data_IF_977379184504
#
_entry.id   IF_977379184504
#
_cell.length_a   1.000
_cell.length_b   1.000
_cell.length_c   1.000
_cell.angle_alpha   90.00
_cell.angle_beta   90.00
_cell.angle_gamma   90.00
#
_symmetry.space_group_name_H-M   'P 1'
#
loop_
_entity.id
_entity.type
_entity.pdbx_description
1 polymer ?
#
# COMPACT_ATOMS: atom_id res chain seq x y z
N UNK A 1 35.39 17.24 10.41
CA UNK A 1 34.59 17.30 9.04
C UNK A 1 36.29 16.55 8.06
N UNK A 2 35.51 15.45 8.05
CA UNK A 2 36.51 14.56 7.00
C UNK A 2 36.51 15.02 5.44
N UNK A 3 38.12 15.36 5.28
CA UNK A 3 38.80 15.61 4.11
C UNK A 3 39.46 14.65 3.65
N UNK A 4 38.76 14.15 2.19
CA UNK A 4 38.65 12.71 1.73
C UNK A 4 39.16 13.75 0.18
N UNK A 5 40.33 12.71 0.27
CA UNK A 5 41.54 13.57 -0.97
C UNK A 5 41.13 12.48 -2.35
N UNK A 6 41.99 12.35 -3.46
CA UNK A 6 41.61 11.53 -4.56
C UNK A 6 39.94 10.77 -4.96
N UNK A 7 39.85 10.74 -6.20
CA UNK A 7 38.87 10.38 -6.98
C UNK A 7 37.75 8.94 -6.37
N UNK A 8 39.46 8.23 -6.48
CA UNK A 8 38.27 6.74 -6.10
C UNK A 8 38.23 6.92 -4.61
N UNK A 9 38.83 7.50 -3.61
CA UNK A 9 38.07 7.08 -2.15
C UNK A 9 37.16 8.37 -2.02
N UNK A 10 36.97 9.26 -2.69
CA UNK A 10 35.71 9.77 -2.83
C UNK A 10 34.54 8.86 -3.34
N UNK A 11 35.12 8.02 -4.36
CA UNK A 11 34.03 7.65 -5.08
C UNK A 11 33.23 6.47 -3.82
N UNK A 12 34.59 5.42 -3.38
CA UNK A 12 34.12 4.62 -2.47
C UNK A 12 33.49 5.10 -0.96
N UNK A 13 34.03 6.25 -0.51
CA UNK A 13 32.91 6.62 0.22
C UNK A 13 31.45 6.70 0.11
N UNK A 14 31.71 7.89 -1.12
CA UNK A 14 29.92 8.34 -1.42
C UNK A 14 29.37 7.46 -2.40
N UNK A 15 29.70 6.16 -2.76
CA UNK A 15 29.26 4.99 -3.64
C UNK A 15 28.13 4.52 -2.24
N UNK A 16 27.16 4.99 -1.68
CA UNK A 16 26.21 4.17 -0.85
C UNK A 16 26.40 2.79 -1.62
N UNK A 17 26.89 1.62 -0.96
CA UNK A 17 25.92 0.92 -0.99
C UNK A 17 24.39 0.13 -1.34
N UNK A 18 23.46 0.08 -2.81
CA UNK A 18 22.71 0.16 -2.44
C UNK A 18 21.81 -1.02 -1.07
N UNK A 19 20.72 0.03 -0.52
CA UNK A 19 19.76 -1.06 0.48
C UNK A 19 19.93 -2.56 0.26
N UNK A 20 19.66 -2.45 -1.14
CA UNK A 20 19.34 -3.88 -1.76
C UNK A 20 20.32 -5.03 -1.56
N UNK A 21 21.94 -4.36 -1.90
CA UNK A 21 23.32 -5.22 -1.85
C UNK A 21 23.49 -5.43 -0.58
N UNK A 22 22.94 -5.02 0.64
CA UNK A 22 23.27 -5.07 2.20
C UNK A 22 22.07 -6.38 2.76
N UNK A 23 21.12 -6.87 1.91
CA UNK A 23 19.85 -7.14 2.36
C UNK A 23 20.29 -8.50 2.66
N UNK A 24 20.83 -9.23 3.82
CA UNK A 24 20.79 -10.12 4.49
C UNK A 24 19.57 -10.99 4.33
N UNK A 25 19.25 -11.86 3.32
CA UNK A 25 18.25 -13.28 3.62
C UNK A 25 18.21 -13.86 5.07
N UNK A 26 17.45 -14.09 5.71
CA UNK A 26 17.00 -14.74 6.42
C UNK A 26 16.96 -16.15 5.64
N UNK A 27 17.70 -17.50 6.45
CA UNK A 27 17.41 -18.71 6.52
C UNK A 27 15.94 -19.25 6.10
N UNK A 28 15.63 -18.68 6.66
CA UNK A 28 14.29 -18.86 6.72
C UNK A 28 12.77 -18.23 5.77
N UNK A 29 13.35 -17.24 5.04
CA UNK A 29 12.93 -16.73 4.19
C UNK A 29 13.54 -17.33 2.55
N UNK A 30 14.68 -17.74 2.61
CA UNK A 30 15.28 -18.57 1.65
C UNK A 30 14.81 -19.37 1.24
N UNK A 31 14.24 -20.85 2.56
CA UNK A 31 13.64 -21.55 2.57
C UNK A 31 11.99 -21.72 1.91
N UNK A 32 11.44 -20.95 2.13
CA UNK A 32 10.02 -20.19 2.64
C UNK A 32 9.80 -20.01 0.52
N UNK A 33 10.60 -19.19 0.09
CA UNK A 33 11.57 -18.61 -1.22
C UNK A 33 11.31 -20.26 -2.28
N UNK A 34 11.88 -21.33 -1.89
CA UNK A 34 12.34 -22.68 -2.02
C UNK A 34 11.71 -23.47 -1.96
N UNK A 35 10.37 -23.11 -1.06
CA UNK A 35 9.47 -24.18 -1.60
C UNK A 35 8.17 -23.32 -2.28
N UNK A 36 7.97 -22.15 -2.23
CA UNK A 36 7.01 -21.48 -3.09
C UNK A 36 7.36 -21.61 -4.61
N UNK A 37 8.41 -20.98 -4.41
CA UNK A 37 8.62 -21.04 -6.21
C UNK A 37 9.13 -22.47 -6.69
N UNK A 38 10.04 -23.16 -5.74
CA UNK A 38 10.23 -24.76 -6.34
C UNK A 38 12.20 -24.22 -6.85
N UNK A 39 12.62 -23.19 -6.67
CA UNK A 39 14.10 -23.09 -6.94
C UNK A 39 14.82 -21.82 -5.94
N UNK A 40 15.65 -22.16 -5.82
CA UNK A 40 16.67 -20.88 -5.15
C UNK A 40 16.76 -19.53 -6.30
N UNK A 41 15.71 -19.03 -5.33
CA UNK A 41 15.61 -17.37 -5.64
C UNK A 41 15.89 -16.70 -4.80
N UNK A 42 17.06 -15.33 -5.23
CA UNK A 42 16.87 -14.19 -4.62
C UNK A 42 15.43 -13.63 -4.05
N UNK A 43 15.30 -12.57 -3.14
CA UNK A 43 14.00 -11.79 -3.32
C UNK A 43 13.91 -10.92 -4.17
N UNK A 44 15.06 -10.27 -4.95
CA UNK A 44 14.78 -9.20 -6.07
C UNK A 44 14.51 -10.12 -7.54
N UNK A 45 14.82 -11.49 -7.27
CA UNK A 45 14.44 -12.37 -8.64
C UNK A 45 12.89 -12.81 -8.55
N UNK A 46 12.72 -13.22 -6.95
CA UNK A 46 11.21 -12.99 -6.90
C UNK A 46 10.24 -12.12 -7.40
N UNK A 47 10.87 -10.87 -6.85
CA UNK A 47 9.74 -9.48 -7.08
C UNK A 47 9.76 -9.41 -8.61
N UNK A 48 11.03 -9.57 -9.33
CA UNK A 48 11.07 -9.70 -10.49
C UNK A 48 9.83 -10.47 -11.69
N UNK A 49 10.03 -11.18 -11.50
CA UNK A 49 9.10 -12.23 -11.66
C UNK A 49 7.30 -12.33 -11.35
N UNK A 50 7.01 -11.66 -10.17
CA UNK A 50 6.24 -11.35 -9.77
C UNK A 50 5.33 -10.61 -10.61
N UNK A 51 6.54 -9.45 -10.72
CA UNK A 51 6.04 -8.02 -11.62
C UNK A 51 5.74 -8.27 -12.46
N UNK A 52 6.63 -9.22 -13.29
CA UNK A 52 6.20 -9.74 -14.45
C UNK A 52 5.34 -10.41 -14.72
N UNK A 53 5.11 -11.51 -14.00
CA UNK A 53 3.72 -12.27 -14.04
C UNK A 53 2.14 -11.20 -14.39
N UNK A 54 1.94 -9.98 -12.97
CA UNK A 54 1.12 -9.32 -12.96
C UNK A 54 1.26 -8.39 -14.16
N UNK A 55 1.86 -7.76 -15.03
CA UNK A 55 1.91 -7.19 -15.67
C UNK A 55 1.49 -8.06 -17.15
N UNK A 56 1.51 -9.02 -16.97
CA UNK A 56 1.23 -10.26 -18.80
C UNK A 56 0.13 -10.62 -18.41
N UNK A 57 -0.43 -10.54 -17.06
CA UNK A 57 -1.64 -11.58 -16.85
C UNK A 57 -2.11 -11.03 -16.18
N UNK A 58 -2.27 -9.93 -15.44
CA UNK A 58 -2.95 -9.40 -14.35
C UNK A 58 -3.94 -10.04 -13.27
N UNK A 59 -5.14 -10.02 -13.51
CA UNK A 59 -5.76 -10.55 -12.18
C UNK A 59 -5.39 -12.43 -12.32
N UNK A 60 -5.52 -12.82 -13.26
CA UNK A 60 -4.86 -14.41 -12.84
C UNK A 60 -4.08 -14.43 -12.19
N UNK A 61 -3.07 -13.38 -12.51
CA UNK A 61 -1.72 -13.70 -11.62
C UNK A 61 -2.14 -13.33 -9.96
N UNK A 62 -2.86 -12.21 -9.84
CA UNK A 62 -3.17 -12.25 -8.75
C UNK A 62 -3.67 -12.88 -7.86
N UNK A 63 -5.07 -13.83 -8.39
CA UNK A 63 -5.53 -15.35 -7.99
C UNK A 63 -4.74 -16.20 -7.89
N UNK A 64 -3.74 -16.23 -8.57
CA UNK A 64 -2.17 -17.11 -8.40
C UNK A 64 -1.57 -16.91 -7.63
N UNK A 65 -0.96 -15.62 -6.91
CA UNK A 65 -0.14 -15.39 -6.08
C UNK A 65 -0.80 -15.41 -4.76
N UNK A 66 -3.02 -14.54 -4.78
CA UNK A 66 -3.26 -14.97 -3.46
C UNK A 66 -3.15 -16.33 -2.88
N UNK A 67 -3.50 -17.94 -3.69
CA UNK A 67 -3.45 -19.08 -3.63
C UNK A 67 -1.89 -19.56 -3.04
N UNK A 68 -1.19 -19.28 -4.14
CA UNK A 68 0.45 -19.33 -3.63
C UNK A 68 0.74 -18.89 -2.39
N UNK A 69 1.04 -17.90 -2.11
CA UNK A 69 1.18 -16.93 -0.81
C UNK A 69 0.63 -16.57 0.53
N UNK A 70 -0.50 -16.32 0.01
CA UNK A 70 -1.58 -16.22 1.21
C UNK A 70 -2.51 -17.38 1.81
N UNK A 71 -1.98 -18.65 0.65
CA UNK A 71 -2.71 -20.12 1.06
C UNK A 71 -4.13 -19.86 0.75
N UNK A 72 -4.94 -18.81 0.33
CA UNK A 72 -6.61 -18.96 0.21
C UNK A 72 -7.04 -18.70 -1.19
N UNK A 73 -7.91 -19.29 -1.66
CA UNK A 73 -8.63 -19.00 -2.93
C UNK A 73 -9.50 -18.24 -2.93
N UNK A 74 -9.45 -16.97 -3.53
CA UNK A 74 -10.76 -15.66 -3.46
C UNK A 74 -12.08 -16.26 -4.69
N UNK A 75 -13.06 -15.99 -4.82
CA UNK A 75 -13.47 -15.41 -5.65
C UNK A 75 -13.82 -14.19 -6.45
N UNK A 76 -13.40 -13.59 -5.35
CA UNK A 76 -13.25 -11.93 -5.75
C UNK A 76 -12.19 -11.15 -4.92
N UNK A 77 -11.40 -10.31 -5.90
CA UNK A 77 -10.17 -9.31 -5.54
C UNK A 77 -10.77 -8.22 -4.79
N UNK A 78 -11.92 -7.50 -4.87
CA UNK A 78 -12.61 -6.76 -4.34
C UNK A 78 -13.54 -6.92 -3.38
N UNK A 79 -13.13 -6.09 -2.26
CA UNK A 79 -14.45 -6.49 -0.86
C UNK A 79 -15.46 -5.77 -0.91
N UNK A 80 -16.48 -6.53 -1.42
CA UNK A 80 -17.84 -5.87 -1.02
C UNK A 80 -18.44 -5.22 -0.01
N UNK A 81 -19.56 -4.52 -0.11
CA UNK A 81 -20.13 -3.57 0.83
C UNK A 81 -20.42 -4.60 2.19
N UNK A 82 -21.47 -5.49 1.95
CA UNK A 82 -21.84 -6.46 2.69
C UNK A 82 -20.46 -7.11 3.94
N UNK A 83 -19.59 -7.30 2.83
CA UNK A 83 -17.94 -7.65 3.84
C UNK A 83 -17.88 -6.39 4.72
N UNK A 84 -17.59 -5.18 4.48
CA UNK A 84 -17.67 -3.87 5.50
C UNK A 84 -18.29 -3.80 6.46
N UNK A 85 -19.71 -4.03 5.99
CA UNK A 85 -20.98 -4.29 6.65
C UNK A 85 -20.78 -5.13 7.76
N UNK A 86 -20.62 -6.32 7.89
CA UNK A 86 -20.58 -7.05 8.97
C UNK A 86 -19.21 -6.98 9.37
N UNK A 87 -18.22 -6.33 9.16
CA UNK A 87 -17.26 -6.28 10.22
C UNK A 87 -17.54 -5.24 11.10
N UNK A 88 -18.52 -4.24 10.92
CA UNK A 88 -18.67 -3.51 11.98
C UNK A 88 -19.87 -4.48 13.45
N UNK A 89 -20.15 -5.54 12.91
CA UNK A 89 -20.81 -6.89 14.05
C UNK A 89 -19.62 -7.14 14.27
N UNK A 90 -18.60 -7.38 13.91
CA UNK A 90 -17.05 -8.27 14.66
C UNK A 90 -16.46 -7.08 16.00
N UNK A 91 -16.67 -6.00 14.71
CA UNK A 91 -15.64 -4.73 15.43
C UNK A 91 -16.59 -4.33 16.95
N UNK A 92 -16.12 -4.60 18.23
CA UNK A 92 -16.56 -3.79 19.48
C UNK A 92 -16.90 -2.27 19.30
N UNK A 93 -18.18 -1.80 19.70
CA UNK A 93 -18.22 -0.33 19.83
C UNK A 93 -17.31 0.47 20.24
N UNK A 94 -16.70 0.26 21.47
CA UNK A 94 -15.70 0.65 21.99
C UNK A 94 -14.56 1.31 20.47
N UNK A 95 -13.99 0.05 20.30
CA UNK A 95 -13.09 -0.04 18.83
C UNK A 95 -13.53 1.09 17.86
N UNK A 96 -14.72 1.02 17.55
CA UNK A 96 -15.26 1.50 16.26
C UNK A 96 -15.25 3.35 17.11
N UNK A 97 -15.56 3.89 18.66
CA UNK A 97 -15.88 5.34 18.92
C UNK A 97 -14.54 5.29 18.78
N UNK A 98 -13.69 4.77 18.96
CA UNK A 98 -12.24 4.80 19.01
C UNK A 98 -11.68 5.75 18.02
N UNK A 99 -11.57 4.77 16.76
CA UNK A 99 -11.41 4.65 15.75
C UNK A 99 -12.20 6.51 15.02
N UNK A 100 -13.03 6.33 15.28
CA UNK A 100 -13.85 7.67 14.53
C UNK A 100 -13.36 8.83 15.34
N UNK A 101 -13.05 8.67 16.82
CA UNK A 101 -12.66 9.74 17.39
C UNK A 101 -10.80 10.11 16.89
N UNK A 102 -9.84 9.03 16.28
CA UNK A 102 -8.91 9.15 15.97
C UNK A 102 -8.76 9.43 14.76
N UNK A 103 -9.66 9.05 13.84
CA UNK A 103 -9.92 10.15 12.30
C UNK A 103 -10.16 11.28 12.45
N UNK A 104 -11.24 11.31 13.39
CA UNK A 104 -11.46 13.23 13.74
C UNK A 104 -10.40 13.92 14.08
N UNK A 105 -9.11 13.70 15.01
CA UNK A 105 -8.44 14.30 15.19
C UNK A 105 -7.47 14.68 14.52
N UNK A 106 -6.94 13.00 13.26
CA UNK A 106 -6.12 12.93 12.19
C UNK A 106 -6.67 13.95 11.16
N UNK A 107 -8.04 14.09 11.09
CA UNK A 107 -8.66 15.27 10.10
C UNK A 107 -8.17 16.22 10.32
N UNK A 108 -8.44 16.53 11.82
CA UNK A 108 -8.59 18.30 12.06
C UNK A 108 -7.34 18.80 12.25
N UNK A 109 -6.48 17.97 12.54
CA UNK A 109 -4.78 17.96 12.40
C UNK A 109 -4.52 18.65 10.61
N UNK A 110 -4.42 17.59 10.16
CA UNK A 110 -4.83 17.74 8.26
C UNK A 110 -5.01 18.76 7.73
N UNK A 111 -6.16 19.42 8.04
CA UNK A 111 -7.06 20.26 7.92
C UNK A 111 -6.64 21.65 7.96
N UNK A 112 -5.68 21.55 9.23
CA UNK A 112 -5.33 23.09 9.81
C UNK A 112 -3.69 23.10 8.91
N UNK A 113 -2.98 21.75 8.87
CA UNK A 113 -1.78 21.80 7.94
C UNK A 113 -2.01 21.97 6.48
N UNK A 114 -2.97 21.74 5.85
CA UNK A 114 -3.49 22.00 4.60
C UNK A 114 -2.70 23.33 3.71
N UNK A 115 -2.26 23.25 2.79
CA UNK A 115 -1.71 24.24 1.78
C UNK A 115 -3.02 24.37 0.89
N UNK A 116 -3.59 25.43 0.17
CA UNK A 116 -4.63 26.14 -0.70
C UNK A 116 -4.35 25.26 -1.98
N UNK A 117 -5.19 24.41 -2.08
CA UNK A 117 -5.42 23.69 -3.45
C UNK A 117 -6.00 24.79 -4.46
N UNK A 118 -5.58 24.35 -5.88
CA UNK A 118 -5.84 25.79 -6.70
C UNK A 118 -4.58 26.69 -7.32
N UNK A 119 -4.93 27.28 -7.81
CA UNK A 119 -3.82 28.95 -8.45
C UNK A 119 -3.48 29.73 -7.79
N UNK A 120 -2.27 29.68 -7.30
CA UNK A 120 -1.74 30.78 -6.07
C UNK A 120 -0.64 31.62 -6.80
N UNK A 121 -1.11 33.08 -7.28
CA UNK A 121 -0.10 33.91 -7.92
C UNK A 121 0.76 34.61 -7.43
N UNK A 122 2.07 34.39 -7.78
CA UNK A 122 2.59 34.97 -7.09
C UNK A 122 3.39 36.60 -7.62
N UNK A 123 3.02 36.69 -8.84
CA UNK A 123 2.56 38.25 -9.72
C UNK A 123 2.02 37.91 -10.66
N UNK A 124 1.72 38.86 -11.95
CA UNK A 124 0.94 38.54 -12.94
C UNK A 124 1.23 38.15 -13.81
N UNK A 125 2.75 37.07 -13.58
CA UNK A 125 3.28 36.38 -14.87
C UNK A 125 3.16 34.67 -14.07
N UNK A 126 3.42 34.87 -12.89
CA UNK A 126 3.78 33.53 -12.35
C UNK A 126 2.94 33.46 -11.20
N UNK A 127 2.57 31.80 -11.00
CA UNK A 127 1.50 31.27 -10.36
C UNK A 127 2.04 29.88 -9.89
N UNK A 128 1.62 29.37 -9.36
CA UNK A 128 1.99 27.84 -8.70
C UNK A 128 0.58 27.20 -8.59
N UNK A 129 0.25 26.54 -9.18
CA UNK A 129 -1.24 25.74 -9.08
C UNK A 129 -0.73 24.49 -8.80
N UNK A 130 -1.59 23.92 -7.36
CA UNK A 130 -1.67 22.64 -6.61
C UNK A 130 -2.47 21.79 -7.35
N UNK A 131 -2.38 20.43 -7.56
CA UNK A 131 -3.35 19.92 -8.05
C UNK A 131 -3.42 18.68 -7.11
N UNK A 132 -4.44 17.86 -6.57
CA UNK A 132 -4.20 16.78 -6.09
C UNK A 132 -3.98 15.73 -7.24
N UNK A 133 -3.88 14.50 -6.82
CA UNK A 133 -3.45 13.05 -7.80
C UNK A 133 -4.75 12.86 -7.58
N UNK A 134 -5.16 12.10 -9.43
CA UNK A 134 -6.00 11.40 -9.53
C UNK A 134 -6.35 10.27 -8.50
N UNK A 135 -5.49 8.99 -8.22
CA UNK A 135 -5.49 7.87 -7.75
C UNK A 135 -4.41 7.77 -6.77
N UNK A 136 -4.96 7.31 -5.75
CA UNK A 136 -3.49 6.87 -4.63
C UNK A 136 -4.04 5.40 -4.18
N UNK A 137 -2.87 4.69 -4.01
CA UNK A 137 -2.76 3.41 -4.04
C UNK A 137 -2.14 3.26 -2.46
N UNK A 138 -3.04 2.55 -1.36
CA UNK A 138 -2.73 2.65 -0.13
C UNK A 138 -2.33 0.36 0.40
N UNK A 139 -0.81 0.61 0.87
CA UNK A 139 -0.99 -0.96 1.20
C UNK A 139 -0.98 -0.83 2.91
N UNK A 140 -1.75 -1.55 2.69
CA UNK A 140 -1.80 -1.80 4.53
C UNK A 140 -1.44 -3.33 4.67
N UNK A 141 -0.14 -3.70 5.35
CA UNK A 141 0.05 -4.95 6.12
C UNK A 141 -1.14 -5.66 6.85
N UNK A 142 -0.90 -6.89 6.56
CA UNK A 142 -2.35 -7.48 6.88
C UNK A 142 -0.97 -8.95 7.77
N UNK A 143 -1.95 -9.68 8.62
CA UNK A 143 -1.43 -10.79 9.20
C UNK A 143 -1.49 -9.69 11.00
N UNK A 144 -0.11 -10.30 11.66
CA UNK A 144 -0.50 -10.39 13.21
C UNK A 144 -0.01 -8.18 12.90
N UNK A 145 0.59 -7.83 12.13
CA UNK A 145 0.86 -6.89 12.10
C UNK A 145 0.05 -5.46 11.41
N UNK A 146 -1.69 -6.27 12.38
CA UNK A 146 -3.23 -5.64 11.52
C UNK A 146 -3.48 -4.28 12.37
N UNK A 147 -2.75 -3.19 11.50
CA UNK A 147 -3.14 -1.47 12.19
C UNK A 147 -4.10 -0.59 11.70
N UNK A 148 -5.37 -0.80 12.17
CA UNK A 148 -6.82 0.04 11.43
C UNK A 148 -6.02 1.53 11.56
N UNK A 149 -4.94 1.95 12.54
CA UNK A 149 -4.17 3.31 12.59
C UNK A 149 -3.65 3.80 11.00
N UNK A 150 -2.54 3.04 10.74
CA UNK A 150 -2.51 3.11 9.18
C UNK A 150 -3.52 3.48 8.20
N UNK A 151 -4.54 2.84 8.45
CA UNK A 151 -5.39 2.59 7.27
C UNK A 151 -6.02 4.35 7.35
N UNK A 152 -6.48 5.18 8.76
CA UNK A 152 -6.81 6.44 8.41
C UNK A 152 -5.90 7.14 8.40
N UNK A 153 -4.08 7.30 8.92
CA UNK A 153 -3.29 8.43 8.75
C UNK A 153 -2.82 8.11 7.07
N UNK A 154 -3.23 7.03 6.25
CA UNK A 154 -3.16 7.53 4.98
C UNK A 154 -4.28 7.50 3.97
N UNK A 155 -4.93 7.26 4.14
CA UNK A 155 -6.68 7.59 3.71
C UNK A 155 -7.22 8.98 3.98
N UNK A 156 -6.75 9.68 5.23
CA UNK A 156 -7.56 10.98 5.30
C UNK A 156 -6.79 11.50 5.31
N UNK A 157 -5.51 11.63 4.86
CA UNK A 157 -4.86 12.94 4.11
C UNK A 157 -5.06 13.14 2.43
N UNK A 158 -5.34 11.65 2.04
CA UNK A 158 -5.56 11.71 0.85
C UNK A 158 -7.26 12.05 0.61
N UNK A 159 -8.01 12.19 1.34
CA UNK A 159 -8.83 12.48 1.02
C UNK A 159 -8.79 14.37 1.10
N UNK A 160 -8.38 15.01 2.22
CA UNK A 160 -8.36 16.18 2.63
C UNK A 160 -7.76 16.83 1.36
N UNK A 161 -6.49 16.24 0.82
CA UNK A 161 -5.53 16.53 -0.48
C UNK A 161 -6.46 17.11 -1.69
N UNK A 162 -7.71 16.38 -1.59
CA UNK A 162 -8.69 15.63 -2.38
C UNK A 162 -8.29 15.02 -3.85
N UNK A 163 -7.44 14.05 -3.56
CA UNK A 163 -7.84 12.37 -4.48
C UNK A 163 -8.98 12.31 -4.59
N UNK A 164 -9.13 11.87 -5.68
CA UNK A 164 -10.01 11.47 -6.01
C UNK A 164 -10.58 9.92 -6.14
N UNK A 165 -9.61 8.86 -5.82
CA UNK A 165 -10.03 7.64 -5.77
C UNK A 165 -8.90 6.79 -5.16
N UNK A 166 -9.12 6.47 -3.72
CA UNK A 166 -8.39 6.21 -2.49
C UNK A 166 -8.59 4.76 -2.56
N UNK A 167 -7.34 3.69 -2.84
CA UNK A 167 -7.64 2.33 -3.76
C UNK A 167 -6.52 1.65 -2.08
N UNK A 168 -7.04 0.63 -1.40
CA UNK A 168 -6.95 0.26 -0.47
C UNK A 168 -6.46 -1.27 -0.94
N UNK A 169 -4.78 -1.38 -0.80
CA UNK A 169 -4.72 -3.42 -1.19
C UNK A 169 -4.01 -4.07 0.42
N UNK A 170 -4.63 -5.13 0.41
CA UNK A 170 -4.24 -5.70 1.96
C UNK A 170 -4.31 -7.42 1.69
N UNK A 171 -3.43 -8.22 2.09
CA UNK A 171 -3.54 -9.36 1.72
C UNK A 171 -4.51 -9.54 2.65
N UNK A 172 -5.23 -10.69 2.45
CA UNK A 172 -6.16 -11.48 2.88
C UNK A 172 -5.63 -12.32 3.94
N UNK A 173 -6.91 -12.58 5.09
CA UNK A 173 -6.46 -13.69 6.11
C UNK A 173 -6.69 -15.00 5.62
N UNK A 174 -6.39 -16.03 6.44
CA UNK A 174 -6.74 -17.45 6.12
C UNK A 174 -8.03 -18.32 5.72
N UNK A 175 -9.05 -17.13 6.15
CA UNK A 175 -10.45 -17.34 5.58
C UNK A 175 -10.71 -16.54 4.26
N UNK A 176 -9.88 -15.74 4.01
CA UNK A 176 -9.93 -14.76 2.86
C UNK A 176 -10.44 -13.51 2.87
N UNK A 177 -10.83 -13.38 4.04
CA UNK A 177 -11.23 -11.85 4.47
C UNK A 177 -9.93 -10.72 4.84
N UNK A 178 -10.32 -9.25 4.69
CA UNK A 178 -9.62 -8.68 5.22
C UNK A 178 -10.20 -8.26 7.00
N UNK A 179 -8.89 -7.78 7.62
CA UNK A 179 -9.44 -7.48 9.39
C UNK A 179 -10.41 -6.73 8.95
N UNK A 180 -11.16 -7.13 10.23
CA UNK A 180 -12.36 -6.38 10.41
C UNK A 180 -11.75 -4.75 11.03
N UNK A 181 -11.18 -4.76 11.97
CA UNK A 181 -10.78 -3.68 11.95
C UNK A 181 -10.19 -2.57 11.03
N UNK A 182 -9.90 -3.57 9.78
CA UNK A 182 -8.98 -2.40 8.88
C UNK A 182 -10.25 -2.11 8.33
N UNK A 183 -11.19 -2.83 7.73
CA UNK A 183 -12.07 -2.60 6.72
C UNK A 183 -13.19 -1.09 7.66
N UNK A 184 -13.57 -1.10 8.74
CA UNK A 184 -14.00 -0.48 9.89
C UNK A 184 -13.54 1.16 9.53
N UNK A 185 -11.63 1.20 9.74
CA UNK A 185 -11.21 2.30 9.52
C UNK A 185 -11.11 2.52 8.11
N UNK A 186 -11.39 1.68 7.29
CA UNK A 186 -11.35 2.17 5.54
C UNK A 186 -12.59 2.88 5.35
N UNK A 187 -14.00 2.49 5.90
CA UNK A 187 -14.87 2.83 5.63
C UNK A 187 -15.25 4.02 6.28
N UNK A 188 -14.37 4.62 7.65
CA UNK A 188 -14.37 5.68 8.28
C UNK A 188 -13.89 6.70 7.40
N UNK A 189 -12.54 6.16 7.01
CA UNK A 189 -11.70 6.54 6.03
C UNK A 189 -12.49 7.47 5.15
N UNK A 190 -13.40 6.69 4.44
CA UNK A 190 -13.87 6.68 3.05
C UNK A 190 -12.70 6.68 1.97
N UNK A 191 -12.21 5.58 2.24
CA UNK A 191 -11.48 4.85 0.78
C UNK A 191 -12.57 3.84 0.63
N UNK A 192 -12.24 4.45 -1.28
CA UNK A 192 -13.43 4.13 -2.24
C UNK A 192 -13.48 2.30 -2.68
N UNK A 193 -12.38 2.38 -2.64
CA UNK A 193 -12.41 0.53 -3.18
C UNK A 193 -11.26 -0.11 -2.20
N UNK A 194 -11.66 -1.46 -1.99
CA UNK A 194 -10.80 -2.14 -1.16
C UNK A 194 -10.06 -3.65 -1.80
N UNK A 195 -9.16 -3.97 -1.53
CA UNK A 195 -8.44 -5.37 -2.37
C UNK A 195 -8.38 -6.23 -1.84
N UNK A 196 -8.46 -7.53 -1.38
CA UNK A 196 -7.92 -8.78 -0.87
C UNK A 196 -6.33 -8.93 -1.37
N UNK A 197 -5.51 -8.04 -1.33
CA UNK A 197 -4.21 -8.68 -2.35
C UNK A 197 -3.00 -8.01 -1.67
N UNK A 198 -2.29 -8.99 -1.59
CA UNK A 198 -0.76 -8.74 -0.19
C UNK A 198 0.62 -8.13 -1.54
N UNK A 199 1.45 -8.26 -0.83
CA UNK A 199 3.10 -8.48 -1.28
C UNK A 199 3.54 -7.72 -2.49
N UNK A 200 4.36 -7.43 -3.31
CA UNK A 200 4.91 -7.43 -4.41
C UNK A 200 3.69 -7.36 -5.50
N UNK A 201 2.65 -8.11 -5.55
CA UNK A 201 1.68 -8.56 -6.39
C UNK A 201 0.50 -7.43 -6.60
N UNK A 202 0.51 -6.62 -5.18
CA UNK A 202 -0.45 -5.77 -5.11
C UNK A 202 0.52 -4.29 -5.59
N UNK A 203 1.62 -4.56 -5.02
CA UNK A 203 2.19 -3.35 -5.42
C UNK A 203 2.67 -3.11 -7.09
N UNK A 204 2.77 -4.49 -7.78
CA UNK A 204 2.52 -4.20 -9.29
C UNK A 204 0.78 -3.80 -9.67
N UNK A 205 -0.10 -4.23 -8.99
CA UNK A 205 -1.22 -4.53 -9.61
C UNK A 205 -1.42 -2.57 -9.80
N UNK A 206 -1.21 -2.19 -8.63
CA UNK A 206 -1.47 -0.13 -8.39
C UNK A 206 -0.75 0.27 -9.40
N UNK A 207 0.68 -0.05 -9.64
CA UNK A 207 1.40 0.64 -10.15
C UNK A 207 1.03 0.44 -12.11
N UNK A 208 0.45 -0.52 -12.60
CA UNK A 208 0.29 -1.41 -14.06
C UNK A 208 -0.98 -1.21 -14.35
N UNK A 209 -1.73 -1.32 -13.08
CA UNK A 209 -3.38 -1.66 -13.35
C UNK A 209 -3.40 -3.24 -13.20
N UNK A 210 -4.56 -4.22 -13.10
CA UNK A 210 -5.24 -5.38 -14.03
C UNK A 210 -6.63 -4.82 -14.20
N UNK A 211 -7.27 -6.06 -15.00
CA UNK A 211 -8.71 -5.66 -15.43
C UNK A 211 -9.79 -5.33 -14.34
N UNK A 212 -9.44 -5.96 -12.42
CA UNK A 212 -10.16 -5.25 -11.58
C UNK A 212 -9.54 -4.20 -10.83
N UNK A 213 -8.50 -3.98 -10.82
CA UNK A 213 -7.16 -2.78 -10.10
C UNK A 213 -7.02 -2.03 -10.91
N UNK A 214 -7.87 -0.74 -10.77
CA UNK A 214 -7.15 0.68 -11.78
C UNK A 214 -5.55 0.78 -11.54
N UNK A 215 -5.17 1.43 -12.26
CA UNK A 215 -3.41 2.12 -12.02
C UNK A 215 -3.67 3.39 -11.23
N UNK A 216 -2.67 3.14 -9.98
CA UNK A 216 -2.75 4.23 -9.46
C UNK A 216 -1.35 5.49 -9.46
N UNK A 217 -1.39 6.60 -9.64
CA UNK A 217 0.08 7.74 -9.53
C UNK A 217 0.67 7.81 -8.26
N UNK A 218 0.34 7.28 -7.43
CA UNK A 218 1.38 6.47 -6.21
C UNK A 218 0.60 5.67 -5.25
N UNK A 219 1.77 4.86 -4.81
CA UNK A 219 1.23 3.89 -3.59
C UNK A 219 1.81 4.39 -2.03
N UNK A 220 1.30 4.34 -1.39
CA UNK A 220 2.00 4.82 -0.20
C UNK A 220 1.37 3.65 0.94
#
# INVERSE_FOLDING_TARGET
>A
MIRVKGFNKARQLLTRKTFLESFIVSPQVAAQIKHVFGEELSPKEVVERIIGDVRDKGDEALFHYAKKLDAVELDSLEVGKQEISAAYDIVGKGLVSALELAAKRIRDFHLACAGKSGTVFVNQYLARQVQPLDRVGLYIPGGTATYPSTVLMTAIPAKIAGVREIILASPPGKNGSIPAATLVAADIAKAERIFKIGGAQAIAALAFGTESIPKVDKSV
#
